data_IF_607423820107
#
_entry.id   IF_607423820107
#
_cell.length_a   1.000
_cell.length_b   1.000
_cell.length_c   1.000
_cell.angle_alpha   90.00
_cell.angle_beta   90.00
_cell.angle_gamma   90.00
#
_symmetry.space_group_name_H-M   'P 1'
#
loop_
_entity.id
_entity.type
_entity.pdbx_description
1 polymer ?
#
# COMPACT_ATOMS: atom_id res chain seq x y z
N UNK A 1 7.58 -15.56 1.10
CA UNK A 1 6.42 -15.09 1.01
C UNK A 1 5.29 -15.68 -0.14
N UNK A 2 6.02 -16.25 -0.73
CA UNK A 2 4.75 -17.60 -1.45
C UNK A 2 4.04 -18.13 0.00
N UNK A 3 4.72 -19.09 0.77
CA UNK A 3 3.85 -19.26 1.60
C UNK A 3 2.67 -18.72 2.42
N UNK A 4 2.85 -17.13 2.57
CA UNK A 4 1.93 -16.85 2.75
C UNK A 4 0.74 -16.33 2.55
N UNK A 5 1.39 -15.99 0.85
CA UNK A 5 0.08 -15.81 -0.60
C UNK A 5 -0.62 -17.20 -0.45
N UNK A 6 -0.23 -18.66 -0.35
CA UNK A 6 -1.07 -20.13 -0.51
C UNK A 6 -1.77 -20.10 0.97
N UNK A 7 -1.49 -19.37 1.86
CA UNK A 7 -2.16 -19.60 3.52
C UNK A 7 -3.67 -19.87 3.22
N UNK A 8 -4.56 -20.17 3.72
CA UNK A 8 -6.04 -20.56 4.07
C UNK A 8 -5.99 -19.49 4.94
N UNK A 9 -7.53 -18.56 4.45
CA UNK A 9 -7.64 -17.29 5.75
C UNK A 9 -8.29 -18.13 6.53
N UNK A 10 -7.83 -17.55 7.77
CA UNK A 10 -8.16 -17.48 9.06
C UNK A 10 -8.93 -16.72 10.06
N UNK A 11 -10.40 -16.82 10.24
CA UNK A 11 -11.34 -15.63 10.89
C UNK A 11 -12.01 -14.54 10.04
N UNK A 12 -13.30 -13.69 10.44
CA UNK A 12 -13.51 -12.75 9.43
C UNK A 12 -12.59 -11.68 8.60
N UNK A 13 -11.53 -11.33 9.55
CA UNK A 13 -11.18 -10.06 8.52
C UNK A 13 -9.92 -10.86 7.55
N UNK A 14 -9.29 -11.93 7.58
CA UNK A 14 -8.61 -12.78 6.24
C UNK A 14 -9.71 -13.08 5.15
N UNK A 15 -10.98 -12.95 5.31
CA UNK A 15 -12.05 -13.09 4.51
C UNK A 15 -12.70 -12.34 4.37
N UNK A 16 -12.30 -10.84 4.55
CA UNK A 16 -12.48 -9.78 4.25
C UNK A 16 -11.63 -8.70 3.33
N UNK A 17 -10.20 -9.61 3.58
CA UNK A 17 -9.73 -9.04 2.52
C UNK A 17 -9.31 -9.60 1.65
N UNK A 18 -9.80 -10.85 1.75
CA UNK A 18 -9.67 -11.89 0.29
C UNK A 18 -11.01 -11.43 -0.58
N UNK A 19 -12.18 -10.77 -0.09
CA UNK A 19 -13.37 -10.39 -0.75
C UNK A 19 -13.12 -8.70 -1.17
N UNK A 20 -12.01 -8.14 -0.66
CA UNK A 20 -11.65 -7.08 -1.08
C UNK A 20 -10.92 -7.12 -2.80
N UNK A 21 -10.09 -8.30 -2.40
CA UNK A 21 -9.23 -9.03 -3.85
C UNK A 21 -9.86 -9.81 -5.08
N UNK A 22 -11.23 -10.12 -4.15
CA UNK A 22 -12.20 -10.61 -5.38
C UNK A 22 -12.99 -9.72 -6.03
N UNK A 23 -13.11 -8.53 -5.25
CA UNK A 23 -13.83 -6.92 -5.72
C UNK A 23 -13.28 -6.77 -6.62
N UNK A 24 -11.83 -6.38 -6.15
CA UNK A 24 -10.72 -6.15 -7.29
C UNK A 24 -10.82 -6.43 -8.90
N UNK A 25 -11.09 -8.27 -8.70
CA UNK A 25 -10.94 -8.18 -9.92
C UNK A 25 -12.17 -8.87 -10.88
N UNK A 26 -13.00 -8.55 -9.87
CA UNK A 26 -14.75 -8.47 -10.49
C UNK A 26 -14.82 -7.32 -11.35
N UNK A 27 -14.24 -6.19 -10.31
CA UNK A 27 -14.30 -4.71 -10.53
C UNK A 27 -13.49 -4.70 -12.37
N UNK A 28 -11.97 -5.29 -12.78
CA UNK A 28 -11.98 -5.17 -14.42
C UNK A 28 -12.59 -5.79 -15.30
N UNK A 29 -13.24 -7.17 -14.68
CA UNK A 29 -14.31 -7.67 -15.87
C UNK A 29 -15.26 -7.16 -15.69
N UNK A 30 -16.13 -5.87 -14.83
CA UNK A 30 -17.21 -4.93 -14.89
C UNK A 30 -17.08 -3.86 -15.74
N UNK A 31 -15.78 -3.11 -15.83
CA UNK A 31 -15.05 -1.89 -16.15
C UNK A 31 -15.30 -2.42 -18.15
N UNK A 32 -14.60 -3.62 -18.06
CA UNK A 32 -14.51 -4.13 -19.29
C UNK A 32 -15.63 -4.55 -20.29
N UNK A 33 -16.62 -4.40 -19.78
CA UNK A 33 -18.06 -4.51 -20.23
C UNK A 33 -18.96 -3.29 -20.50
N UNK A 34 -18.73 -2.13 -19.15
CA UNK A 34 -19.94 -1.08 -19.32
C UNK A 34 -19.22 -0.02 -19.54
N UNK A 35 -17.46 -0.02 -19.75
CA UNK A 35 -16.83 1.44 -19.70
C UNK A 35 -15.23 1.28 -20.26
N UNK A 36 -14.30 2.34 -20.72
CA UNK A 36 -13.75 2.38 -21.55
C UNK A 36 -12.42 1.19 -21.31
N UNK A 37 -11.88 1.11 -22.27
CA UNK A 37 -11.09 0.15 -22.37
C UNK A 37 -9.65 0.39 -20.99
N UNK A 38 -9.43 1.46 -21.42
CA UNK A 38 -8.39 2.78 -20.09
C UNK A 38 -9.15 2.35 -19.07
N UNK A 39 -10.69 2.45 -18.66
CA UNK A 39 -10.60 2.34 -17.10
C UNK A 39 -10.20 0.65 -16.68
N UNK A 40 -10.70 -0.31 -17.22
CA UNK A 40 -10.12 -1.72 -17.42
C UNK A 40 -8.98 -2.06 -17.33
N UNK A 41 -8.29 -1.26 -17.80
CA UNK A 41 -6.37 -1.00 -17.48
C UNK A 41 -6.17 -0.47 -16.28
N UNK A 42 -7.04 0.79 -15.60
CA UNK A 42 -6.29 1.40 -14.48
C UNK A 42 -6.98 0.72 -13.41
N UNK A 43 -8.19 -0.41 -13.47
CA UNK A 43 -8.67 -1.62 -12.43
C UNK A 43 -7.48 -2.48 -12.35
N UNK A 44 -7.29 -3.09 -13.88
CA UNK A 44 -5.91 -3.71 -13.82
C UNK A 44 -4.73 -3.85 -13.25
N UNK A 45 -4.18 -2.53 -13.30
CA UNK A 45 -2.95 -1.77 -13.15
C UNK A 45 -3.07 -1.94 -11.41
N UNK A 46 -4.28 -2.25 -10.62
CA UNK A 46 -4.34 -1.89 -9.40
C UNK A 46 -4.18 -3.04 -8.28
N UNK A 47 -5.03 -4.55 -9.72
CA UNK A 47 -4.96 -5.98 -8.86
C UNK A 47 -3.25 -6.05 -8.51
N UNK A 48 -2.13 -6.16 -9.17
CA UNK A 48 -1.11 -6.57 -8.32
C UNK A 48 -0.80 -5.91 -7.21
N UNK A 49 -1.07 -4.44 -7.10
CA UNK A 49 -0.55 -3.73 -6.22
C UNK A 49 -1.52 -4.22 -5.02
N UNK A 50 -3.05 -4.76 -4.63
CA UNK A 50 -4.00 -5.29 -4.09
C UNK A 50 -3.55 -6.47 -3.39
N UNK A 51 -2.75 -7.75 -4.05
CA UNK A 51 -1.85 -8.52 -3.68
C UNK A 51 -0.86 -8.61 -3.22
N UNK A 52 -0.03 -7.47 -2.94
CA UNK A 52 1.11 -7.22 -2.28
C UNK A 52 1.13 -7.84 -0.95
N UNK A 53 0.23 -7.01 0.00
CA UNK A 53 -0.53 -7.12 1.78
C UNK A 53 -0.31 -8.95 1.99
N UNK A 54 -0.68 -9.44 0.62
CA UNK A 54 -0.77 -10.69 1.11
C UNK A 54 0.88 -11.82 0.93
N UNK A 55 1.32 -11.40 0.26
CA UNK A 55 2.98 -11.64 -0.25
C UNK A 55 3.94 -11.70 1.35
N UNK A 56 3.21 -10.38 1.28
CA UNK A 56 4.12 -9.42 2.63
C UNK A 56 3.36 -10.03 4.23
N UNK A 57 2.19 -10.77 4.07
CA UNK A 57 2.19 -10.93 5.40
C UNK A 57 2.21 -10.22 6.33
N UNK A 58 0.80 -9.16 6.27
CA UNK A 58 0.89 -8.07 6.96
C UNK A 58 -0.83 -8.44 7.99
N UNK A 59 -0.78 -7.19 8.49
CA UNK A 59 -2.19 -7.44 9.76
C UNK A 59 -3.42 -7.44 8.79
N UNK A 60 -4.31 -8.16 8.95
CA UNK A 60 -5.69 -8.37 8.09
C UNK A 60 -6.45 -6.93 8.11
N UNK A 61 -6.10 -6.24 8.80
CA UNK A 61 -7.05 -5.23 9.21
C UNK A 61 -6.18 -3.50 8.09
N UNK A 62 -5.11 -3.75 8.16
CA UNK A 62 -4.06 -3.05 7.39
C UNK A 62 -4.18 -3.59 5.82
N UNK A 63 -4.34 -4.84 5.52
CA UNK A 63 -4.74 -5.58 4.37
C UNK A 63 -5.99 -4.89 3.80
N UNK A 64 -6.87 -4.84 4.26
CA UNK A 64 -8.21 -4.41 4.29
C UNK A 64 -8.36 -2.76 3.85
N UNK A 65 -7.75 -2.27 4.52
CA UNK A 65 -7.51 -0.67 4.47
C UNK A 65 -6.85 -0.26 3.43
N UNK A 66 -4.96 -0.98 2.67
CA UNK A 66 -5.05 -0.91 1.57
C UNK A 66 -5.41 -1.21 0.85
N UNK A 67 -5.97 -2.35 0.31
CA UNK A 67 -6.68 -3.00 -0.77
C UNK A 67 -8.30 -1.94 -0.90
N UNK A 68 -8.86 -1.55 -0.27
CA UNK A 68 -10.06 -0.44 -0.19
C UNK A 68 -9.16 0.61 -0.59
N UNK A 69 -8.42 1.40 0.02
CA UNK A 69 -7.81 2.76 -0.50
C UNK A 69 -7.28 2.72 -2.05
N UNK A 70 -6.83 1.64 -2.35
CA UNK A 70 -6.66 1.34 -3.77
C UNK A 70 -7.88 1.28 -4.89
N UNK A 71 -8.25 0.26 -4.43
CA UNK A 71 -9.05 0.33 -5.13
C UNK A 71 -10.69 1.97 -5.77
N UNK A 72 -10.07 2.27 -3.79
CA UNK A 72 -11.24 3.82 -4.35
C UNK A 72 -10.55 4.72 -5.34
N UNK A 73 -9.22 4.81 -5.15
CA UNK A 73 -8.41 5.36 -6.52
C UNK A 73 -8.79 4.79 -7.54
N UNK A 74 -8.64 3.34 -8.23
CA UNK A 74 -8.83 2.78 -9.28
C UNK A 74 -10.22 3.18 -9.80
N UNK A 75 -11.39 3.42 -9.05
CA UNK A 75 -12.78 3.87 -9.09
C UNK A 75 -12.82 4.95 -9.24
N UNK A 76 -12.12 5.83 -9.14
CA UNK A 76 -12.30 7.03 -9.04
C UNK A 76 -11.65 7.67 -10.41
N UNK A 77 -10.90 7.17 -11.05
CA UNK A 77 -11.00 7.46 -12.34
C UNK A 77 -12.15 7.02 -13.19
N UNK A 78 -12.57 5.46 -13.16
CA UNK A 78 -13.37 5.09 -14.04
C UNK A 78 -15.17 5.89 -13.60
N UNK A 79 -15.27 6.91 -12.93
CA UNK A 79 -16.25 7.99 -12.77
C UNK A 79 -15.87 9.26 -12.51
N UNK A 80 -14.55 9.64 -12.96
CA UNK A 80 -13.97 10.66 -13.58
C UNK A 80 -14.41 11.52 -12.13
N UNK A 81 -13.85 11.00 -11.17
CA UNK A 81 -13.99 11.93 -9.78
C UNK A 81 -12.78 12.41 -9.36
N UNK A 82 -11.86 12.57 -10.18
CA UNK A 82 -10.64 13.56 -10.35
C UNK A 82 -10.83 14.87 -10.69
N UNK A 83 -11.59 14.67 -12.28
CA UNK A 83 -12.39 15.88 -12.93
C UNK A 83 -13.44 16.52 -12.29
N UNK A 84 -14.16 15.97 -11.57
CA UNK A 84 -15.48 16.27 -10.84
C UNK A 84 -15.25 16.81 -9.60
N UNK A 85 -14.22 16.20 -8.54
CA UNK A 85 -14.20 16.66 -7.26
C UNK A 85 -12.82 17.53 -6.75
N UNK A 86 -12.65 19.09 -6.88
CA UNK A 86 -11.28 19.97 -6.98
C UNK A 86 -10.12 19.44 -5.96
N UNK A 87 -10.22 18.52 -4.94
CA UNK A 87 -10.19 18.51 -3.45
C UNK A 87 -9.49 16.86 -3.66
N UNK A 88 -10.30 15.97 -4.21
CA UNK A 88 -10.02 14.31 -4.23
C UNK A 88 -9.30 13.99 -4.66
N UNK A 89 -8.33 14.35 -5.70
CA UNK A 89 -7.07 14.00 -6.27
C UNK A 89 -5.85 14.59 -5.31
N UNK A 90 -5.65 15.27 -4.24
CA UNK A 90 -4.97 15.51 -3.48
C UNK A 90 -5.13 14.38 -2.16
N UNK A 91 -6.72 14.11 -1.99
CA UNK A 91 -7.13 13.28 -0.68
C UNK A 91 -6.83 11.80 -1.31
N UNK A 92 -6.70 11.43 -2.39
CA UNK A 92 -6.18 10.09 -2.66
C UNK A 92 -4.98 9.56 -2.87
N UNK A 93 -4.14 11.09 -3.42
CA UNK A 93 -2.63 11.10 -2.92
C UNK A 93 -2.06 10.57 -1.70
N UNK A 94 -2.69 11.29 -0.81
CA UNK A 94 -2.38 11.58 0.81
C UNK A 94 -3.08 10.19 1.44
N UNK A 95 -3.84 9.08 0.72
CA UNK A 95 -4.22 8.00 1.33
C UNK A 95 -3.73 6.95 0.71
N UNK A 96 -3.16 7.04 -0.17
CA UNK A 96 -2.74 5.64 -1.26
C UNK A 96 -0.92 6.01 -0.63
N UNK A 97 -0.22 6.83 -1.02
CA UNK A 97 0.71 7.15 -0.41
C UNK A 97 1.28 6.92 1.09
N UNK A 98 0.16 7.14 1.72
CA UNK A 98 0.45 6.52 2.94
C UNK A 98 0.14 5.74 3.16
N UNK A 99 -0.38 4.63 2.28
CA UNK A 99 -0.83 3.25 2.94
C UNK A 99 0.44 2.02 1.84
N UNK A 100 1.03 2.69 0.84
CA UNK A 100 1.97 2.25 0.09
C UNK A 100 3.20 2.64 0.56
N UNK A 101 3.39 3.49 1.19
CA UNK A 101 4.95 3.79 1.93
C UNK A 101 4.55 3.02 3.57
N UNK A 102 3.36 3.05 4.03
CA UNK A 102 3.80 1.36 4.82
C UNK A 102 4.25 0.57 4.18
N UNK A 103 3.25 -0.01 3.51
CA UNK A 103 3.62 -1.53 2.83
C UNK A 103 4.92 -2.13 2.44
N UNK A 104 5.61 -0.07 1.85
CA UNK A 104 6.72 -0.72 1.14
C UNK A 104 7.90 -0.72 2.50
N UNK A 105 7.78 -0.04 3.31
CA UNK A 105 8.24 0.01 4.71
C UNK A 105 8.54 -1.42 5.53
N UNK A 106 6.97 -1.88 5.58
CA UNK A 106 7.14 -2.96 6.04
C UNK A 106 7.76 -4.60 5.15
N UNK A 107 7.72 -4.45 4.05
CA UNK A 107 8.45 -5.02 3.25
C UNK A 107 9.50 -5.26 3.12
N UNK A 108 10.67 -3.44 3.30
CA UNK A 108 12.17 -3.43 3.25
C UNK A 108 12.90 -3.97 4.31
N UNK A 109 11.80 -4.29 5.87
CA UNK A 109 11.85 -4.57 6.98
C UNK A 109 11.74 -6.23 6.42
N UNK A 110 10.82 -6.67 6.18
CA UNK A 110 10.83 -7.86 5.68
C UNK A 110 11.90 -8.68 5.15
N UNK A 111 12.28 -8.06 4.24
CA UNK A 111 13.62 -8.32 3.46
C UNK A 111 14.93 -8.46 4.07
N UNK A 112 15.16 -7.45 5.52
CA UNK A 112 15.93 -6.90 5.87
C UNK A 112 16.70 -5.78 5.56
N UNK A 113 16.50 -5.73 4.94
CA UNK A 113 16.92 -3.82 4.25
C UNK A 113 17.08 -2.66 5.53
N UNK A 114 16.17 -2.49 6.37
CA UNK A 114 16.06 -1.20 6.96
C UNK A 114 15.45 -2.77 8.54
N UNK A 115 15.48 -1.91 9.42
CA UNK A 115 15.24 -2.32 10.85
C UNK A 115 13.91 -1.91 10.84
N UNK A 116 13.11 -3.44 11.47
CA UNK A 116 11.42 -3.31 11.33
C UNK A 116 11.28 -2.30 12.61
N UNK A 117 9.88 -1.63 12.57
CA UNK A 117 9.24 -0.95 12.59
C UNK A 117 9.01 -0.96 14.68
N UNK A 118 8.99 -0.39 15.61
CA UNK A 118 9.52 -1.25 16.80
C UNK A 118 9.77 -2.12 17.40
N UNK A 119 11.17 -2.35 16.83
CA UNK A 119 12.38 -2.96 16.87
C UNK A 119 12.95 -1.74 18.55
N UNK A 120 14.02 -2.87 18.95
CA UNK A 120 14.19 -2.01 20.31
C UNK A 120 15.30 -0.66 20.11
N UNK A 121 15.68 -1.20 18.90
CA UNK A 121 17.23 -0.46 18.54
C UNK A 121 16.51 1.02 17.63
N UNK A 122 15.38 1.06 17.30
CA UNK A 122 14.40 1.56 16.18
C UNK A 122 13.45 3.10 16.74
N UNK A 123 14.36 4.10 16.86
CA UNK A 123 13.26 5.51 17.50
C UNK A 123 12.44 5.49 16.50
N UNK A 124 11.54 6.09 16.92
CA UNK A 124 9.73 6.67 16.29
C UNK A 124 10.34 7.91 15.70
N UNK A 125 10.99 8.40 15.65
CA UNK A 125 11.78 9.46 14.75
C UNK A 125 12.58 8.88 13.07
N UNK A 126 13.38 7.69 13.77
CA UNK A 126 14.13 7.21 13.05
C UNK A 126 12.62 6.26 11.74
N UNK A 127 11.72 5.99 12.35
CA UNK A 127 10.15 5.55 11.75
C UNK A 127 9.76 6.25 10.77
N UNK A 128 9.52 7.19 11.36
CA UNK A 128 8.93 8.79 10.63
C UNK A 128 9.83 9.34 9.44
N UNK A 129 10.91 9.11 9.44
CA UNK A 129 11.61 10.11 8.53
C UNK A 129 11.99 9.03 7.45
N UNK A 130 12.05 7.66 7.67
CA UNK A 130 12.27 6.83 6.50
C UNK A 130 11.09 6.38 5.92
N UNK A 131 9.51 6.41 6.55
CA UNK A 131 8.34 6.04 6.07
C UNK A 131 7.71 7.27 5.07
N UNK A 132 8.43 8.98 5.75
CA UNK A 132 7.81 9.69 4.73
C UNK A 132 8.86 9.69 3.50
N UNK A 133 10.41 9.52 3.39
CA UNK A 133 11.32 8.97 2.76
C UNK A 133 10.84 8.12 1.59
N UNK A 134 10.26 7.40 1.92
CA UNK A 134 9.96 6.63 0.97
C UNK A 134 8.53 6.63 0.56
N UNK A 135 7.87 7.13 1.28
CA UNK A 135 6.68 8.07 0.65
C UNK A 135 6.97 8.47 -0.59
N UNK A 136 7.71 9.79 -0.25
CA UNK A 136 8.03 10.66 -1.21
C UNK A 136 8.71 9.95 -2.38
N UNK A 137 9.47 9.32 -2.29
CA UNK A 137 10.33 8.19 -3.44
C UNK A 137 8.76 7.49 -4.19
N UNK A 138 7.94 6.66 -3.46
CA UNK A 138 7.09 6.70 -4.03
C UNK A 138 5.90 7.17 -5.02
N UNK A 139 5.78 8.38 -4.60
CA UNK A 139 4.81 9.27 -4.87
C UNK A 139 5.68 9.58 -6.51
N UNK A 140 7.04 10.52 -6.40
CA UNK A 140 7.65 10.42 -7.43
C UNK A 140 7.37 9.22 -8.78
N UNK A 141 7.56 7.93 -8.43
CA UNK A 141 6.97 6.70 -8.81
C UNK A 141 6.08 7.07 -9.95
N UNK A 142 5.17 7.21 -9.03
CA UNK A 142 3.84 7.31 -9.48
C UNK A 142 3.36 8.67 -10.47
N UNK A 143 4.00 9.47 -9.90
CA UNK A 143 3.70 10.49 -10.86
C UNK A 143 4.84 10.24 -12.31
N UNK A 144 5.69 9.48 -12.44
CA UNK A 144 6.98 8.90 -13.58
C UNK A 144 5.50 8.34 -14.08
N UNK A 145 4.63 7.67 -13.80
CA UNK A 145 3.71 6.46 -14.04
C UNK A 145 2.66 7.05 -15.05
N UNK A 146 2.26 8.01 -14.22
CA UNK A 146 1.29 9.28 -14.92
C UNK A 146 2.03 9.99 -16.09
N UNK A 147 3.20 10.37 -16.31
CA UNK A 147 3.61 10.91 -17.32
C UNK A 147 3.98 10.16 -18.43
N UNK A 148 4.00 8.57 -17.98
CA UNK A 148 4.22 7.63 -19.12
C UNK A 148 2.63 7.47 -19.50
N UNK A 149 1.39 7.60 -18.19
CA UNK A 149 -0.01 7.24 -19.21
C UNK A 149 -0.11 8.80 -19.90
N UNK A 150 0.13 9.55 -19.67
CA UNK A 150 -0.22 10.69 -20.78
C UNK A 150 0.78 10.72 -21.91
N UNK A 151 2.09 9.86 -21.83
CA UNK A 151 2.51 10.78 -23.03
C UNK A 151 2.25 9.17 -24.04
N UNK A 152 2.12 7.54 -23.20
CA UNK A 152 2.02 6.52 -24.47
C UNK A 152 0.46 6.08 -24.17
N UNK A 153 -0.37 6.50 -23.24
CA UNK A 153 -1.51 5.65 -23.83
C UNK A 153 -2.89 6.86 -23.53
N UNK A 154 -2.93 7.73 -22.91
CA UNK A 154 -4.03 8.90 -23.14
C UNK A 154 -3.80 10.20 -22.54
N UNK A 155 -3.95 11.18 -23.29
CA UNK A 155 -4.11 12.87 -23.42
C UNK A 155 -4.81 13.12 -22.34
N UNK A 156 -6.06 12.34 -21.69
CA UNK A 156 -6.79 12.35 -21.01
C UNK A 156 -6.12 12.43 -19.31
N UNK A 157 -5.23 11.77 -19.35
CA UNK A 157 -4.33 12.21 -17.90
C UNK A 157 -3.59 13.22 -17.78
N UNK A 158 -4.04 14.30 -16.82
CA UNK A 158 -3.29 15.12 -16.47
C UNK A 158 -2.08 15.22 -15.92
N UNK A 159 -1.36 16.05 -16.07
CA UNK A 159 0.01 16.02 -15.60
C UNK A 159 0.59 17.46 -15.80
N UNK A 160 0.76 17.95 -14.56
CA UNK A 160 1.02 19.71 -14.63
C UNK A 160 2.41 19.60 -13.49
N UNK A 161 2.98 20.67 -13.65
CA UNK A 161 4.15 20.80 -12.38
C UNK A 161 3.81 21.37 -11.60
N UNK A 162 2.68 22.37 -11.16
CA UNK A 162 1.70 22.46 -9.39
C UNK A 162 1.18 21.43 -9.17
N UNK A 163 0.88 20.45 -9.96
CA UNK A 163 -0.05 19.17 -9.79
C UNK A 163 0.72 18.43 -9.38
N UNK A 164 1.75 17.93 -10.15
CA UNK A 164 2.90 16.98 -9.68
C UNK A 164 3.66 16.81 -8.78
N UNK A 165 3.89 18.37 -8.45
CA UNK A 165 4.52 18.68 -7.48
C UNK A 165 3.62 18.77 -5.44
N UNK A 166 2.77 19.21 -5.92
CA UNK A 166 1.11 19.14 -4.95
C UNK A 166 1.17 17.61 -4.44
N UNK A 167 1.01 16.96 -5.49
CA UNK A 167 0.67 15.52 -5.37
C UNK A 167 1.76 14.37 -4.64
N UNK A 168 2.89 15.35 -4.90
CA UNK A 168 4.50 14.71 -3.80
C UNK A 168 4.34 15.27 -2.70
N UNK A 169 3.98 16.64 -1.95
CA UNK A 169 3.86 17.05 -1.16
C UNK A 169 3.02 16.53 0.03
N UNK A 170 1.41 16.13 -0.47
CA UNK A 170 0.63 15.72 -0.20
C UNK A 170 0.90 14.22 0.15
N UNK A 171 0.84 13.58 -0.86
CA UNK A 171 1.38 12.09 -0.52
C UNK A 171 2.63 12.32 0.23
N UNK A 172 3.66 13.11 0.60
CA UNK A 172 4.56 12.88 1.82
C UNK A 172 4.31 13.33 3.02
N UNK A 173 2.69 14.10 3.24
CA UNK A 173 2.81 13.95 4.12
C UNK A 173 1.96 12.66 4.96
N UNK A 174 1.12 12.34 4.07
CA UNK A 174 0.52 10.43 3.95
C UNK A 174 1.47 9.55 4.67
N UNK A 175 2.56 9.90 3.65
CA UNK A 175 3.37 9.00 4.16
C UNK A 175 3.97 9.23 5.56
N UNK A 176 4.42 10.44 6.04
CA UNK A 176 4.46 10.96 7.21
C UNK A 176 3.52 10.06 9.01
N UNK A 177 2.44 10.68 8.44
CA UNK A 177 0.91 10.10 9.15
C UNK A 177 0.99 8.70 9.33
N UNK A 178 1.41 8.08 7.91
CA UNK A 178 1.64 6.32 7.81
C UNK A 178 2.59 6.31 8.77
N UNK A 179 4.20 6.63 8.73
CA UNK A 179 5.01 6.54 9.85
C UNK A 179 4.42 6.61 11.15
N UNK A 180 3.62 7.50 11.50
CA UNK A 180 2.82 7.75 13.11
C UNK A 180 2.63 6.02 13.08
N UNK A 181 1.25 5.71 12.00
CA UNK A 181 0.68 4.51 12.25
C UNK A 181 1.57 3.48 12.85
N UNK A 182 2.79 3.26 11.81
CA UNK A 182 3.79 1.97 11.89
C UNK A 182 4.74 2.01 13.01
N UNK A 183 4.88 3.33 13.81
CA UNK A 183 5.65 3.30 15.13
C UNK A 183 4.52 2.99 16.24
N UNK A 184 3.15 3.04 16.13
CA UNK A 184 2.20 3.21 16.96
C UNK A 184 1.35 1.73 17.58
N UNK A 185 1.49 1.27 16.26
CA UNK A 185 -0.01 0.64 15.83
C UNK A 185 0.90 -0.81 15.34
N UNK A 186 0.78 -2.00 15.64
CA UNK A 186 1.38 -3.50 15.14
C UNK A 186 0.85 -3.93 13.55
N UNK A 187 1.15 -3.12 12.54
CA UNK A 187 0.59 -3.33 11.56
C UNK A 187 1.32 -4.65 10.59
N UNK A 188 2.48 -5.50 11.30
CA UNK A 188 2.96 -6.96 11.10
C UNK A 188 2.33 -7.93 11.33
N UNK A 189 2.44 -9.12 10.91
CA UNK A 189 1.51 -9.85 11.47
C UNK A 189 2.86 -11.09 11.61
N UNK A 190 3.43 -10.53 12.50
CA UNK A 190 4.32 -11.54 13.73
C UNK A 190 4.50 -11.36 14.89
N UNK A 191 5.01 -12.41 15.92
CA UNK A 191 5.16 -12.63 17.16
C UNK A 191 6.44 -13.57 16.62
N UNK A 192 7.76 -12.98 17.19
CA UNK A 192 8.91 -13.52 15.72
C UNK A 192 9.22 -14.70 16.16
N UNK A 193 10.10 -15.46 15.47
CA UNK A 193 9.95 -16.66 14.77
C UNK A 193 11.50 -17.25 16.62
N UNK A 194 12.00 -15.73 16.11
CA UNK A 194 13.22 -15.61 16.92
C UNK A 194 12.59 -15.87 18.03
N UNK A 195 11.54 -15.02 18.99
CA UNK A 195 11.40 -15.08 19.59
C UNK A 195 10.81 -16.26 20.73
N UNK A 196 10.42 -16.95 19.42
CA UNK A 196 10.21 -18.66 20.38
C UNK A 196 11.36 -19.69 20.12
N UNK A 197 12.73 -19.43 19.21
CA UNK A 197 13.50 -19.93 19.25
C UNK A 197 14.40 -19.64 19.83
N UNK A 198 14.50 -18.13 20.49
CA UNK A 198 15.72 -17.77 21.14
C UNK A 198 14.97 -18.51 22.97
N UNK A 199 13.57 -18.34 23.00
CA UNK A 199 13.39 -18.92 24.21
C UNK A 199 13.76 -20.73 24.39
N UNK A 200 13.31 -21.24 22.80
CA UNK A 200 14.03 -22.97 23.07
C UNK A 200 14.97 -22.59 23.14
N UNK A 201 15.95 -22.15 22.69
CA UNK A 201 17.87 -22.05 22.68
C UNK A 201 17.67 -21.55 24.08
N UNK A 202 17.28 -20.75 25.16
CA UNK A 202 17.54 -20.03 26.22
C UNK A 202 16.89 -21.49 27.09
N UNK A 203 16.00 -22.23 26.90
CA UNK A 203 15.40 -23.35 27.98
C UNK A 203 16.96 -24.58 27.78
N UNK A 204 17.48 -24.82 26.63
CA UNK A 204 18.37 -25.87 26.47
C UNK A 204 19.57 -25.08 26.82
N UNK A 205 20.16 -24.18 27.11
CA UNK A 205 20.90 -23.58 28.05
C UNK A 205 20.70 -23.44 29.12
N UNK A 206 20.07 -23.77 29.81
CA UNK A 206 19.79 -23.73 31.53
C UNK A 206 19.25 -25.17 31.69
N UNK A 207 19.04 -26.22 31.24
CA UNK A 207 18.83 -27.53 32.18
C UNK A 207 20.05 -28.61 31.48
#
# INVERSE_FOLDING_TARGET
MIANFLRRPIGPLEFTADAVRLVGLLSVFVAAVWWEPTDAGVLALALPAILLPRFIGVHPGFDIVYGAIILVAAWSNVFDLYTSIAWWDLAVHFACTGVVAALVSLLLARLGIIAAPRSRDVTVAATLVLTTVIGLAASAVWEMIEWIGKEFVSDDIFVAYDDTIGDMAIGGLGALVAGFALALLPLHRYRSPDAADRRRADRLTLG
#
